data_IF_172134146973
#
_entry.id   IF_172134146973
#
_cell.length_a   1.000
_cell.length_b   1.000
_cell.length_c   1.000
_cell.angle_alpha   90.00
_cell.angle_beta   90.00
_cell.angle_gamma   90.00
#
_symmetry.space_group_name_H-M   'P 1'
#
loop_
_entity.id
_entity.type
_entity.pdbx_description
1 polymer ?
#
# COMPACT_ATOMS: atom_id res chain seq x y z
N UNK A 1 15.16 1.46 15.90
CA UNK A 1 13.09 0.89 15.85
C UNK A 1 12.96 2.09 14.47
N UNK A 2 12.50 2.94 14.14
CA UNK A 2 12.29 3.78 13.52
C UNK A 2 12.17 3.73 11.42
N UNK A 3 13.52 3.26 11.34
CA UNK A 3 13.46 3.32 10.66
C UNK A 3 13.85 1.50 9.91
N UNK A 4 14.09 0.40 11.20
CA UNK A 4 13.74 -0.71 10.45
C UNK A 4 12.15 -0.93 10.69
N UNK A 5 11.13 -0.16 10.90
CA UNK A 5 9.37 -0.29 10.98
C UNK A 5 8.96 0.51 9.55
N UNK A 6 10.00 1.59 9.03
CA UNK A 6 9.47 2.59 8.02
C UNK A 6 9.87 1.39 6.98
N UNK A 7 11.20 0.96 6.73
CA UNK A 7 11.74 0.09 5.64
C UNK A 7 10.77 -1.51 5.53
N UNK A 8 10.59 -1.58 6.55
CA UNK A 8 9.12 -2.76 6.14
C UNK A 8 8.05 -2.28 5.80
N UNK A 9 6.98 -1.28 6.54
CA UNK A 9 5.69 -0.98 6.18
C UNK A 9 5.92 -0.20 4.62
N UNK A 10 7.14 0.22 4.12
CA UNK A 10 6.63 1.49 2.91
C UNK A 10 6.23 0.58 1.80
N UNK A 11 6.82 -0.73 1.66
CA UNK A 11 6.12 -1.84 0.37
C UNK A 11 4.63 -1.70 0.78
N UNK A 12 3.86 -2.29 1.48
CA UNK A 12 2.50 -2.18 1.69
C UNK A 12 1.74 -0.90 1.27
N UNK A 13 2.58 0.19 1.90
CA UNK A 13 1.58 1.30 1.71
C UNK A 13 2.10 1.77 -0.12
N UNK A 14 3.57 1.58 -0.37
CA UNK A 14 3.81 1.51 -2.02
C UNK A 14 2.91 0.70 -2.56
N UNK A 15 2.35 -0.84 -2.29
CA UNK A 15 0.95 -1.01 -3.36
C UNK A 15 -0.47 -0.39 -2.84
N UNK A 16 -0.69 0.32 -1.98
CA UNK A 16 -1.79 1.27 -1.77
C UNK A 16 -1.57 2.53 -2.64
N UNK A 17 -0.29 3.14 -2.61
CA UNK A 17 -0.51 4.34 -3.68
C UNK A 17 -0.58 3.89 -5.19
N UNK A 18 0.16 2.93 -5.61
CA UNK A 18 0.13 2.20 -6.83
C UNK A 18 -1.64 1.58 -7.39
N UNK A 19 -2.22 1.46 -6.44
CA UNK A 19 -3.59 0.94 -6.27
C UNK A 19 -4.10 2.25 -7.13
N UNK A 20 -3.70 3.55 -7.26
CA UNK A 20 -4.82 5.03 -7.84
C UNK A 20 -4.63 4.44 -8.84
N UNK A 21 -3.85 4.03 -9.91
CA UNK A 21 -4.10 4.13 -11.10
C UNK A 21 -4.93 3.09 -11.63
N UNK A 22 -4.92 1.70 -11.15
CA UNK A 22 -6.17 1.00 -10.75
C UNK A 22 -7.36 1.21 -11.08
N UNK A 23 -7.15 1.92 -10.00
CA UNK A 23 -8.91 2.75 -9.58
C UNK A 23 -9.57 3.42 -10.27
N UNK A 24 -8.35 4.26 -10.84
CA UNK A 24 -8.55 5.58 -11.98
C UNK A 24 -9.70 4.57 -13.32
N UNK A 25 -9.51 3.63 -13.55
CA UNK A 25 -10.63 2.58 -14.32
C UNK A 25 -9.29 2.76 -15.68
N UNK A 26 -9.51 1.47 -16.37
CA UNK A 26 -8.48 1.44 -17.45
C UNK A 26 -9.54 1.86 -18.84
N UNK A 27 -10.86 2.07 -19.01
CA UNK A 27 -11.36 2.17 -19.73
C UNK A 27 -12.09 4.18 -19.63
N UNK A 28 -11.20 5.26 -18.89
CA UNK A 28 -11.67 6.06 -19.06
C UNK A 28 -10.89 6.74 -20.17
N UNK A 29 -10.75 8.06 -20.42
CA UNK A 29 -9.81 8.83 -21.49
C UNK A 29 -8.67 8.78 -21.09
N UNK A 30 -7.64 8.97 -21.76
CA UNK A 30 -6.30 9.53 -20.94
C UNK A 30 -6.27 10.43 -20.11
N UNK A 31 -6.57 11.97 -20.94
CA UNK A 31 -6.89 12.99 -19.89
C UNK A 31 -7.26 12.98 -18.60
N UNK A 32 -8.87 12.70 -18.95
CA UNK A 32 -9.56 12.85 -17.57
C UNK A 32 -8.96 11.28 -16.80
N UNK A 33 -7.92 10.28 -17.13
CA UNK A 33 -7.55 8.90 -16.15
C UNK A 33 -6.37 9.32 -15.71
N UNK A 34 -5.51 10.49 -16.27
CA UNK A 34 -4.61 11.47 -15.21
C UNK A 34 -5.18 12.41 -14.37
N UNK A 35 -5.87 13.00 -14.64
CA UNK A 35 -6.59 14.17 -13.59
C UNK A 35 -7.38 13.53 -12.29
N UNK A 36 -8.16 12.34 -12.69
CA UNK A 36 -8.26 11.47 -11.26
C UNK A 36 -7.02 11.03 -10.82
N UNK A 37 -6.13 10.04 -11.68
CA UNK A 37 -5.11 9.29 -11.19
C UNK A 37 -4.24 10.47 -10.09
N UNK A 38 -4.09 11.39 -10.01
CA UNK A 38 -3.18 12.42 -9.57
C UNK A 38 -3.86 12.81 -8.47
N UNK A 39 -5.08 12.75 -8.26
CA UNK A 39 -5.66 13.17 -7.02
C UNK A 39 -6.24 11.78 -6.39
N UNK A 40 -6.19 11.29 -6.47
CA UNK A 40 -5.79 9.62 -6.29
C UNK A 40 -4.90 9.31 -5.51
N UNK A 41 -3.91 9.58 -6.38
CA UNK A 41 -2.28 9.38 -6.01
C UNK A 41 -2.20 10.17 -4.83
N UNK A 42 -2.31 11.17 -4.88
CA UNK A 42 -1.60 12.32 -3.53
C UNK A 42 -2.95 12.09 -2.31
N UNK A 43 -3.99 11.65 -2.01
CA UNK A 43 -4.44 11.46 -1.27
C UNK A 43 -4.27 9.97 -0.26
N UNK A 44 -3.99 8.70 -1.71
CA UNK A 44 -3.49 7.65 -1.04
C UNK A 44 -1.81 7.95 -0.35
N UNK A 45 -1.03 8.62 -1.30
CA UNK A 45 0.57 9.01 -0.76
C UNK A 45 0.25 9.97 0.64
N UNK A 46 -0.83 11.03 1.15
CA UNK A 46 -0.70 11.61 2.66
C UNK A 46 -1.36 10.64 3.51
N UNK A 47 -2.39 9.94 2.87
CA UNK A 47 -3.22 9.07 4.18
C UNK A 47 -2.09 7.78 4.46
N UNK A 48 -1.16 7.33 3.59
CA UNK A 48 -0.02 6.44 3.55
C UNK A 48 0.88 7.24 4.70
N UNK A 49 1.30 8.27 4.32
CA UNK A 49 2.14 8.91 5.66
C UNK A 49 1.62 8.61 6.87
N UNK A 50 0.48 9.19 6.91
CA UNK A 50 -0.49 9.47 8.54
C UNK A 50 -0.33 8.13 9.00
N UNK A 51 -0.58 7.20 8.27
CA UNK A 51 -0.60 5.65 8.90
C UNK A 51 0.54 5.20 9.38
N UNK A 52 1.89 5.41 8.45
CA UNK A 52 3.01 5.19 8.60
C UNK A 52 3.80 5.55 9.49
N UNK A 53 3.40 7.28 9.82
CA UNK A 53 3.48 8.22 11.29
C UNK A 53 3.34 6.96 12.39
N UNK A 54 2.38 7.44 12.36
CA UNK A 54 0.78 6.48 13.59
C UNK A 54 1.83 5.39 13.85
N UNK A 55 1.92 4.42 12.74
CA UNK A 55 2.62 2.95 13.01
C UNK A 55 4.07 2.98 13.58
N UNK A 56 4.98 3.95 13.11
CA UNK A 56 6.10 4.21 13.81
C UNK A 56 5.95 4.83 15.00
N UNK A 57 4.99 6.02 15.44
CA UNK A 57 5.31 6.23 16.69
C UNK A 57 4.57 4.56 18.33
N UNK A 58 3.52 4.22 18.01
CA UNK A 58 3.37 2.80 18.26
C UNK A 58 4.46 1.97 18.24
N UNK A 59 5.13 1.90 17.58
CA UNK A 59 6.49 0.93 17.75
C UNK A 59 7.54 1.44 18.39
N UNK A 60 7.24 2.59 18.99
CA UNK A 60 8.11 3.58 19.66
C UNK A 60 9.48 4.18 19.36
N UNK A 61 8.81 4.43 17.54
CA UNK A 61 10.05 5.45 16.62
C UNK A 61 9.50 6.90 16.76
N UNK A 62 10.61 7.62 16.41
CA UNK A 62 10.54 8.76 16.53
C UNK A 62 9.48 9.37 15.01
N UNK A 63 8.50 10.07 14.93
CA UNK A 63 7.76 10.36 13.99
C UNK A 63 8.60 11.18 12.89
N UNK A 64 9.47 12.17 13.26
CA UNK A 64 10.04 12.69 12.40
C UNK A 64 10.76 11.64 11.31
N UNK A 65 11.17 10.59 11.98
CA UNK A 65 11.89 9.67 10.99
C UNK A 65 11.11 8.99 9.57
N UNK A 66 9.52 9.45 9.84
CA UNK A 66 9.08 9.54 8.85
C UNK A 66 8.69 10.39 7.26
N UNK A 67 8.95 11.32 8.09
CA UNK A 67 9.42 12.47 7.02
C UNK A 67 10.56 12.23 6.50
N UNK A 68 11.50 11.84 6.95
CA UNK A 68 13.00 11.64 6.20
C UNK A 68 12.77 11.09 4.96
N UNK A 69 14.38 10.61 4.55
CA UNK A 69 15.05 9.79 3.70
C UNK A 69 14.12 8.07 3.65
N UNK A 70 14.82 7.59 5.08
CA UNK A 70 14.08 6.51 5.26
C UNK A 70 11.87 6.05 5.41
N UNK A 71 11.90 7.51 5.54
CA UNK A 71 10.44 7.38 5.40
C UNK A 71 9.38 7.65 3.45
N UNK A 72 9.62 8.94 3.71
CA UNK A 72 9.11 9.58 2.63
C UNK A 72 9.65 9.94 1.47
N UNK A 73 11.24 9.71 1.17
CA UNK A 73 12.25 9.51 0.13
C UNK A 73 11.97 7.81 -0.27
N UNK A 74 12.21 6.61 1.03
CA UNK A 74 11.89 5.33 0.44
C UNK A 74 10.69 4.66 -0.14
N UNK A 75 9.54 5.67 0.18
CA UNK A 75 7.75 5.34 -0.29
C UNK A 75 8.25 6.11 -1.53
N UNK A 76 8.51 7.20 -1.85
CA UNK A 76 8.31 8.17 -3.04
C UNK A 76 8.99 7.06 -4.35
N UNK A 77 10.14 6.66 -3.77
CA UNK A 77 11.00 6.28 -4.95
C UNK A 77 10.10 4.37 -4.96
N UNK A 78 9.78 3.75 -3.75
CA UNK A 78 9.05 2.45 -4.11
C UNK A 78 7.78 2.47 -4.73
N UNK A 79 7.12 3.84 -4.87
CA UNK A 79 5.83 3.81 -5.70
C UNK A 79 6.05 4.55 -7.34
N UNK A 80 7.52 5.03 -7.73
CA UNK A 80 7.84 5.18 -9.01
C UNK A 80 7.88 4.22 -9.74
N UNK A 81 8.27 2.91 -9.64
CA UNK A 81 8.19 1.54 -10.22
C UNK A 81 8.21 0.22 -9.78
N UNK A 82 8.07 0.21 -8.50
CA UNK A 82 8.52 -0.85 -7.95
C UNK A 82 7.48 -2.46 -8.02
N UNK A 83 8.05 -3.22 -8.07
CA UNK A 83 7.05 -4.52 -7.68
C UNK A 83 5.78 -4.48 -6.76
N UNK A 84 6.35 -4.06 -6.18
CA UNK A 84 4.79 -3.51 -5.28
C UNK A 84 4.09 -2.72 -5.52
N UNK A 85 4.30 -1.32 -6.22
CA UNK A 85 4.10 -0.55 -6.99
C UNK A 85 2.77 -1.56 -8.33
N UNK A 86 3.28 -2.36 -9.06
CA UNK A 86 2.73 -3.21 -9.87
C UNK A 86 1.61 -3.85 -9.38
N UNK A 87 1.99 -4.76 -8.27
CA UNK A 87 0.55 -5.54 -7.34
C UNK A 87 -0.33 -4.77 -7.23
N UNK A 88 -0.21 -3.66 -6.88
CA UNK A 88 -1.03 -2.78 -6.51
C UNK A 88 -2.08 -2.13 -7.39
N UNK A 89 -1.17 -2.07 -8.51
CA UNK A 89 -2.23 -1.46 -9.53
C UNK A 89 -3.55 -2.23 -10.20
N UNK A 90 -2.82 -3.83 -10.34
CA UNK A 90 -3.70 -5.09 -10.12
C UNK A 90 -5.28 -5.04 -9.52
N UNK A 91 -4.03 -4.86 -7.63
CA UNK A 91 -5.62 -4.86 -7.00
C UNK A 91 -6.27 -3.64 -7.21
N UNK A 92 -5.81 -2.39 -7.28
CA UNK A 92 -6.71 -1.30 -8.16
C UNK A 92 -7.97 -1.58 -9.25
N UNK A 93 -7.70 -2.11 -9.85
CA UNK A 93 -8.27 -2.86 -11.20
C UNK A 93 -9.55 -3.63 -10.66
N UNK A 94 -9.39 -4.29 -9.30
CA UNK A 94 -10.43 -5.24 -8.95
C UNK A 94 -10.30 -6.79 -8.53
N UNK A 95 -8.64 -7.08 -9.15
CA UNK A 95 -8.26 -8.18 -9.36
C UNK A 95 -7.72 -8.91 -7.79
N UNK A 96 -8.08 -10.41 -7.55
CA UNK A 96 -7.56 -10.40 -6.69
C UNK A 96 -6.13 -11.13 -6.08
N UNK A 97 -5.59 -11.21 -4.98
CA UNK A 97 -3.89 -11.65 -5.17
C UNK A 97 -3.48 -13.14 -5.59
N UNK A 98 -4.55 -13.75 -5.31
CA UNK A 98 -4.12 -15.22 -5.76
C UNK A 98 -3.89 -15.12 -7.46
N UNK A 99 -4.79 -14.38 -7.63
CA UNK A 99 -5.22 -14.57 -9.57
C UNK A 99 -3.97 -13.20 -10.29
N UNK A 100 -3.87 -11.99 -9.27
CA UNK A 100 -2.90 -11.79 -10.28
C UNK A 100 -1.47 -12.81 -9.69
N UNK A 101 -0.87 -13.16 -8.56
CA UNK A 101 -0.20 -13.94 -8.77
C UNK A 101 0.42 -14.98 -9.59
N UNK A 102 -1.01 -15.57 -9.71
CA UNK A 102 -1.08 -16.74 -10.80
C UNK A 102 -0.78 -16.38 -12.53
N UNK A 103 -1.15 -15.24 -12.46
CA UNK A 103 -1.29 -14.77 -14.06
C UNK A 103 -0.17 -13.70 -14.34
N UNK A 104 -0.86 -12.46 -14.00
CA UNK A 104 0.37 -11.02 -14.58
C UNK A 104 1.80 -11.29 -13.56
N UNK A 105 1.78 -11.62 -12.34
CA UNK A 105 2.96 -11.32 -11.82
C UNK A 105 3.34 -13.02 -11.20
N UNK A 106 3.68 -14.10 -12.48
CA UNK A 106 4.18 -15.42 -12.11
C UNK A 106 5.49 -15.37 -11.45
N UNK A 107 5.84 -16.16 -10.47
CA UNK A 107 7.07 -15.98 -10.09
C UNK A 107 8.25 -15.06 -9.56
N UNK A 108 7.24 -13.78 -9.67
CA UNK A 108 7.78 -12.05 -9.09
C UNK A 108 7.19 -12.24 -7.66
N UNK A 109 8.53 -12.36 -6.49
CA UNK A 109 8.49 -12.32 -5.26
C UNK A 109 8.09 -10.72 -5.27
N UNK A 110 6.92 -10.56 -4.09
CA UNK A 110 6.60 -8.94 -3.73
C UNK A 110 6.70 -9.01 -2.16
N UNK A 111 7.52 -8.48 -2.26
CA UNK A 111 7.72 -8.09 -0.41
C UNK A 111 6.95 -7.56 0.27
N UNK A 112 6.10 -6.87 -0.24
CA UNK A 112 4.92 -6.30 0.63
C UNK A 112 3.51 -7.36 0.80
N UNK A 113 3.62 -8.23 -0.03
CA UNK A 113 2.33 -9.31 0.08
C UNK A 113 2.91 -10.39 0.85
N UNK A 114 4.44 -10.85 0.88
CA UNK A 114 4.79 -12.10 1.72
C UNK A 114 4.71 -11.33 3.99
N UNK A 115 5.12 -10.07 3.75
CA UNK A 115 5.41 -9.22 4.52
C UNK A 115 3.91 -9.27 5.10
N UNK A 116 3.06 -8.52 4.17
CA UNK A 116 1.03 -8.59 4.42
C UNK A 116 0.54 -10.19 5.29
N UNK A 117 0.95 -11.38 4.17
CA UNK A 117 0.62 -12.50 4.92
C UNK A 117 1.28 -12.62 6.08
N UNK A 118 2.72 -12.75 6.35
CA UNK A 118 3.42 -12.56 7.85
C UNK A 118 2.50 -12.09 9.09
N UNK A 119 2.74 -10.62 9.09
CA UNK A 119 1.97 -9.57 9.88
C UNK A 119 0.92 -9.15 9.87
N UNK A 120 -0.39 -9.49 8.97
CA UNK A 120 -1.30 -9.29 8.75
C UNK A 120 -2.20 -9.75 10.09
N UNK A 121 -1.93 -11.05 10.39
CA UNK A 121 -3.06 -10.99 11.71
C UNK A 121 -2.26 -10.71 12.51
N UNK A 122 -1.20 -10.58 13.13
CA UNK A 122 -0.61 -9.46 14.57
C UNK A 122 -1.15 -7.95 14.19
N UNK A 123 -0.88 -7.32 12.78
CA UNK A 123 -1.50 -6.29 12.83
C UNK A 123 -3.19 -5.82 13.32
N UNK A 124 -3.84 -7.03 12.76
CA UNK A 124 -5.11 -7.38 12.91
C UNK A 124 -5.52 -7.37 14.82
N UNK A 125 -5.16 -8.02 15.55
CA UNK A 125 -4.67 -8.30 16.94
C UNK A 125 -4.54 -7.42 17.64
N UNK A 126 -3.53 -6.88 17.65
CA UNK A 126 -3.27 -5.85 17.84
C UNK A 126 -3.69 -4.62 17.85
N UNK A 127 -4.47 -4.30 16.76
CA UNK A 127 -4.72 -2.20 16.42
C UNK A 127 -6.24 -2.82 15.86
N UNK A 128 -6.68 -1.78 16.03
CA UNK A 128 -8.15 -1.56 15.83
C UNK A 128 -7.95 -0.58 14.11
N UNK A 129 -9.24 -1.39 13.02
CA UNK A 129 -9.35 -0.67 11.84
C UNK A 129 -9.05 0.62 11.55
N UNK A 130 -10.28 1.66 12.73
CA UNK A 130 -10.18 2.94 12.29
C UNK A 130 -8.80 3.73 12.71
N UNK A 131 -7.60 2.87 13.23
CA UNK A 131 -6.30 3.76 12.92
C UNK A 131 -5.34 3.73 12.42
N UNK A 132 -5.63 2.65 11.36
CA UNK A 132 -4.91 2.23 9.81
C UNK A 132 -6.05 1.74 8.92
N UNK A 133 -6.86 2.57 8.43
CA UNK A 133 -8.39 2.30 7.72
C UNK A 133 -7.74 1.00 6.35
N UNK A 134 -6.39 2.34 5.48
CA UNK A 134 -5.97 1.61 4.11
C UNK A 134 -5.01 0.17 4.35
N UNK A 135 -4.22 0.67 5.47
CA UNK A 135 -3.25 -0.95 5.82
C UNK A 135 -3.99 -1.94 6.01
N UNK A 136 -5.43 -1.89 6.86
CA UNK A 136 -6.46 -3.00 6.88
C UNK A 136 -7.12 -3.91 5.47
N UNK A 137 -7.46 -2.46 5.07
CA UNK A 137 -7.89 -2.29 3.59
C UNK A 137 -7.22 -3.68 2.57
N UNK A 138 -5.87 -3.40 2.63
CA UNK A 138 -4.73 -3.99 1.91
C UNK A 138 -4.72 -5.41 2.36
N UNK A 139 -4.20 -5.37 3.82
CA UNK A 139 -4.22 -6.66 4.35
C UNK A 139 -5.72 -7.91 4.37
N UNK A 140 -6.37 -6.84 3.96
CA UNK A 140 -7.73 -8.14 3.64
C UNK A 140 -7.72 -8.80 2.37
N UNK A 141 -7.10 -7.49 1.61
CA UNK A 141 -7.29 -8.11 -0.09
C UNK A 141 -6.33 -8.96 -0.51
N UNK A 142 -5.34 -9.06 0.56
CA UNK A 142 -4.18 -10.11 0.64
C UNK A 142 -4.44 -11.42 0.94
N UNK A 143 -4.42 -11.13 2.79
CA UNK A 143 -4.70 -12.45 3.34
C UNK A 143 -5.99 -13.25 3.34
N UNK A 144 -7.10 -12.21 2.84
CA UNK A 144 -8.47 -12.54 3.04
C UNK A 144 -8.71 -13.20 0.93
N UNK A 145 -7.77 -12.78 -0.02
CA UNK A 145 -7.89 -13.12 -1.09
C UNK A 145 -9.34 -11.93 -1.41
N UNK A 146 -9.48 -11.13 -1.06
CA UNK A 146 -10.53 -10.29 -1.52
C UNK A 146 -10.42 -9.00 -2.45
N UNK A 147 -11.74 -8.64 -2.89
CA UNK A 147 -10.76 -7.38 -3.81
C UNK A 147 -10.40 -6.04 -3.07
N UNK A 148 -9.60 -5.15 -3.14
CA UNK A 148 -8.81 -3.91 -2.67
C UNK A 148 -10.01 -3.23 -2.63
N UNK A 149 -11.03 -3.07 -0.99
CA UNK A 149 -12.00 -1.52 -1.22
C UNK A 149 -11.48 -0.63 -0.01
N UNK A 150 -10.95 0.58 -0.64
CA UNK A 150 -10.43 1.36 -0.10
C UNK A 150 -11.86 2.85 0.54
N UNK A 151 -12.12 2.78 1.77
CA UNK A 151 -13.23 3.97 2.47
C UNK A 151 -12.28 4.89 2.47
N UNK A 152 -13.32 5.88 1.42
CA UNK A 152 -12.50 7.62 1.93
C UNK A 152 -13.35 8.39 3.19
#
# INVERSE_FOLDING_TARGET
>A
IGIEVLSAIKNLYAMLIGASLGLSGPNIRRNIRNKYYHNTSSSLFRESLLEMKNFTVKMNGLQETTYGLAGLGDLYVSVAGGRNSKMGYYLGLGKKYQNIKRKEMKSITTEGCELALEIGPIIKKKFKRIQFPILFALIDAICKNQKLKIKW
#
